data_IF_082840341568
#
_entry.id   IF_082840341568
#
_cell.length_a   1.000
_cell.length_b   1.000
_cell.length_c   1.000
_cell.angle_alpha   90.00
_cell.angle_beta   90.00
_cell.angle_gamma   90.00
#
_symmetry.space_group_name_H-M   'P 1'
#
loop_
_entity.id
_entity.type
_entity.pdbx_description
1 polymer ?
#
# COMPACT_ATOMS: atom_id res chain seq x y z
N UNK A 1 33.85 -2.26 -1.25
CA UNK A 1 32.71 -1.10 -1.87
C UNK A 1 31.59 -1.08 -1.31
N UNK A 2 30.88 0.03 -0.50
CA UNK A 2 29.73 -0.56 0.00
C UNK A 2 28.68 -0.87 -0.71
N UNK A 3 27.87 -1.85 -0.36
CA UNK A 3 26.59 -2.52 -0.87
C UNK A 3 25.94 -1.68 -0.55
N UNK A 4 24.67 -0.87 -1.93
CA UNK A 4 23.73 -0.38 -1.84
C UNK A 4 22.75 -1.14 -1.05
N UNK A 5 22.45 -0.94 -0.03
CA UNK A 5 21.50 -1.66 1.19
C UNK A 5 20.21 -1.14 0.23
N UNK A 6 19.51 -0.43 -1.00
CA UNK A 6 18.60 0.11 -0.42
C UNK A 6 18.00 0.91 0.28
N UNK A 7 16.71 1.63 0.25
CA UNK A 7 16.02 2.40 1.34
C UNK A 7 14.84 1.67 1.46
N UNK A 8 14.55 1.49 2.81
CA UNK A 8 12.66 1.21 3.17
C UNK A 8 12.35 2.08 2.94
N UNK A 9 11.37 2.58 2.36
CA UNK A 9 10.60 3.59 2.66
C UNK A 9 9.69 3.48 4.07
N UNK A 10 9.75 4.00 4.96
CA UNK A 10 9.14 3.89 6.02
C UNK A 10 7.60 5.35 6.64
N UNK A 11 6.56 4.85 5.79
CA UNK A 11 5.47 5.55 6.22
C UNK A 11 4.77 4.92 7.63
N UNK A 12 5.51 4.34 7.69
CA UNK A 12 4.68 3.54 9.29
C UNK A 12 3.85 4.59 10.48
N UNK A 13 3.14 4.52 10.22
CA UNK A 13 2.05 5.35 11.24
C UNK A 13 1.50 7.04 10.50
N UNK A 14 2.33 7.23 9.00
CA UNK A 14 1.97 8.51 8.47
C UNK A 14 0.50 8.49 8.22
N UNK A 15 0.10 9.63 8.38
CA UNK A 15 -1.40 10.21 7.83
C UNK A 15 -0.91 11.04 6.54
N UNK A 16 -1.83 10.13 5.87
CA UNK A 16 -1.18 10.67 4.10
C UNK A 16 -2.51 10.02 3.35
N UNK A 17 -3.77 10.23 3.89
CA UNK A 17 -5.07 10.32 3.70
C UNK A 17 -5.42 11.05 2.16
N UNK A 18 -5.63 10.73 1.49
CA UNK A 18 -6.65 11.03 0.28
C UNK A 18 -5.34 11.24 -1.07
N UNK A 19 -3.81 10.86 -0.63
CA UNK A 19 -2.76 11.39 -0.75
C UNK A 19 -2.60 10.76 -2.66
N UNK A 20 -2.02 11.17 -3.55
CA UNK A 20 -1.91 10.87 -4.68
C UNK A 20 -0.54 9.71 -4.99
N UNK A 21 -0.33 8.24 -4.89
CA UNK A 21 0.36 7.56 -4.62
C UNK A 21 0.51 7.10 -6.14
N UNK A 22 -0.37 7.14 -6.99
CA UNK A 22 -1.08 6.27 -8.03
C UNK A 22 0.26 5.84 -9.08
N UNK A 23 0.73 4.69 -9.27
CA UNK A 23 2.42 4.26 -9.93
C UNK A 23 3.54 4.37 -8.89
N UNK A 24 3.44 4.34 -7.86
CA UNK A 24 4.42 4.60 -7.43
C UNK A 24 4.98 3.38 -6.95
N UNK A 25 6.44 3.46 -6.53
CA UNK A 25 7.15 2.42 -6.36
C UNK A 25 7.06 2.26 -4.53
N UNK A 26 6.54 1.11 -4.43
CA UNK A 26 5.81 0.89 -2.73
C UNK A 26 6.82 -0.43 -2.37
N UNK A 27 7.82 -0.97 -3.44
CA UNK A 27 7.99 -2.26 -2.89
C UNK A 27 8.97 -1.99 -1.97
N UNK A 28 9.14 -3.21 -0.80
CA UNK A 28 9.10 -3.46 0.52
C UNK A 28 9.29 -1.89 1.69
N UNK A 29 8.16 -0.98 1.42
CA UNK A 29 7.63 -0.01 1.92
C UNK A 29 6.92 -0.17 3.39
N UNK A 30 7.53 0.01 4.06
CA UNK A 30 6.76 0.10 5.96
C UNK A 30 5.64 1.05 5.92
N UNK A 31 4.24 0.49 5.60
CA UNK A 31 3.26 1.36 5.98
C UNK A 31 2.74 1.08 7.15
N UNK A 32 2.70 0.39 7.95
CA UNK A 32 2.67 -0.68 9.11
C UNK A 32 1.68 1.04 9.64
N UNK A 33 0.55 0.95 10.37
CA UNK A 33 -0.22 1.77 10.87
C UNK A 33 -0.64 2.98 10.09
N UNK A 34 -0.58 3.06 8.55
CA UNK A 34 -0.41 4.49 8.22
C UNK A 34 -2.08 4.87 7.36
N UNK A 35 -2.31 6.02 7.42
CA UNK A 35 -3.42 6.05 7.48
C UNK A 35 -3.97 6.46 5.99
N UNK A 36 -4.17 5.53 4.96
CA UNK A 36 -4.05 6.18 3.72
C UNK A 36 -5.33 6.20 3.11
N UNK A 37 -6.52 6.18 3.95
CA UNK A 37 -8.04 6.72 3.58
C UNK A 37 -8.24 7.13 2.18
N UNK A 38 -8.64 7.04 1.57
CA UNK A 38 -9.18 7.55 0.26
C UNK A 38 -8.00 7.97 -1.03
N UNK A 39 -6.86 7.41 -0.65
CA UNK A 39 -5.86 7.42 -1.36
C UNK A 39 -5.92 6.70 -2.39
N UNK A 40 -5.10 7.34 -4.03
CA UNK A 40 -5.06 6.68 -4.87
C UNK A 40 -3.65 5.62 -4.81
N UNK A 41 -4.03 4.26 -5.13
CA UNK A 41 -2.73 3.40 -5.34
C UNK A 41 -2.76 3.02 -6.92
N UNK A 42 -3.84 3.88 -7.66
CA UNK A 42 -3.76 2.77 -8.98
C UNK A 42 -2.45 2.11 -9.63
N UNK A 43 -2.47 1.29 -9.62
CA UNK A 43 -1.38 1.00 -10.52
C UNK A 43 0.01 0.70 -9.89
N UNK A 44 0.06 1.06 -8.40
CA UNK A 44 1.19 1.14 -7.61
C UNK A 44 1.82 -0.12 -7.45
N UNK A 45 3.23 -0.42 -7.03
CA UNK A 45 4.05 -1.44 -6.62
C UNK A 45 4.30 -1.81 -5.50
N UNK A 46 3.51 -2.73 -4.80
CA UNK A 46 3.28 -3.35 -3.46
C UNK A 46 4.55 -4.03 -3.34
N UNK A 47 5.00 -4.98 -3.88
CA UNK A 47 5.87 -6.39 -3.74
C UNK A 47 6.55 -5.96 -2.30
N UNK A 48 6.10 -6.70 -1.37
CA UNK A 48 6.81 -7.01 -0.30
C UNK A 48 6.28 -5.71 0.77
N UNK A 49 5.33 -5.14 0.43
CA UNK A 49 5.25 -3.81 1.26
C UNK A 49 4.69 -4.25 2.65
N UNK A 50 4.73 -3.86 3.81
CA UNK A 50 3.89 -3.93 5.28
C UNK A 50 2.71 -3.30 5.17
N UNK A 51 1.86 -4.33 5.18
CA UNK A 51 0.34 -3.35 5.63
C UNK A 51 -0.31 -3.80 6.65
N UNK A 52 0.55 -3.59 7.86
CA UNK A 52 -0.08 -4.44 9.02
C UNK A 52 -0.84 -3.05 9.10
N UNK A 53 -1.67 -3.15 9.52
CA UNK A 53 -3.20 -2.23 10.07
C UNK A 53 -2.80 -0.84 9.55
N UNK A 54 -2.68 -1.20 7.88
CA UNK A 54 -2.32 0.14 7.18
C UNK A 54 -4.06 0.30 6.90
N UNK A 55 -4.41 1.65 7.01
CA UNK A 55 -6.07 1.71 7.02
C UNK A 55 -5.91 2.36 5.57
N UNK A 56 -6.94 1.37 4.67
CA UNK A 56 -7.23 1.95 2.93
C UNK A 56 -8.57 1.73 2.68
N UNK A 57 -9.77 1.99 3.72
CA UNK A 57 -10.85 2.62 3.55
C UNK A 57 -11.18 3.71 2.54
N UNK A 58 -11.68 3.25 1.36
CA UNK A 58 -11.80 4.09 0.15
C UNK A 58 -10.90 4.79 -0.56
N UNK A 59 -9.62 3.69 -0.77
CA UNK A 59 -7.97 3.63 -1.29
C UNK A 59 -8.80 3.12 -2.91
N UNK A 60 -8.36 3.21 -3.46
CA UNK A 60 -8.22 2.70 -4.86
C UNK A 60 -6.97 1.97 -4.85
N UNK A 61 -7.37 0.66 -4.99
CA UNK A 61 -5.79 -0.17 -5.56
C UNK A 61 -5.74 -0.82 -6.80
N UNK A 62 -6.52 -0.55 -7.77
CA UNK A 62 -7.13 -0.59 -9.40
C UNK A 62 -5.71 -1.02 -9.59
N UNK A 63 -5.12 -2.19 -10.21
CA UNK A 63 -3.86 -2.46 -11.14
C UNK A 63 -2.93 -2.28 -10.45
N UNK A 64 -3.01 -2.29 -8.97
CA UNK A 64 -1.80 -2.72 -8.49
C UNK A 64 -1.34 -3.70 -8.72
N UNK A 65 0.10 -3.93 -8.48
CA UNK A 65 1.31 -4.58 -8.31
C UNK A 65 1.53 -5.41 -7.40
N UNK A 66 1.77 -6.91 -7.47
CA UNK A 66 2.63 -7.79 -6.96
C UNK A 66 1.84 -7.41 -5.42
N UNK A 67 0.53 -7.29 -4.99
CA UNK A 67 -0.29 -7.49 -3.82
C UNK A 67 -0.70 -8.92 -3.20
N UNK A 68 -0.46 -9.29 -2.38
CA UNK A 68 -1.22 -10.92 -2.23
C UNK A 68 -2.21 -10.58 -1.07
N UNK A 69 -3.43 -12.05 -1.22
CA UNK A 69 -4.15 -12.01 -0.18
C UNK A 69 -3.46 -11.81 1.39
N UNK A 70 -2.66 -12.09 2.01
CA UNK A 70 -1.88 -12.17 3.04
C UNK A 70 -1.53 -10.44 3.64
N UNK A 71 -0.89 -9.71 2.42
CA UNK A 71 -0.91 -8.54 2.59
C UNK A 71 -2.24 -7.74 3.00
N UNK A 72 -3.00 -8.07 2.39
CA UNK A 72 -4.65 -7.66 2.32
C UNK A 72 -4.96 -7.60 3.40
N UNK A 73 -4.97 -8.68 3.72
CA UNK A 73 -5.58 -9.50 5.30
C UNK A 73 -5.19 -8.79 6.28
N UNK A 74 -3.82 -8.11 6.30
CA UNK A 74 -3.21 -7.61 7.49
C UNK A 74 -3.64 -5.83 7.78
N UNK A 75 -4.18 -5.63 6.70
CA UNK A 75 -4.70 -3.87 6.16
C UNK A 75 -6.36 -3.83 7.05
N UNK A 76 -6.62 -2.84 6.88
CA UNK A 76 -8.00 -2.23 7.13
C UNK A 76 -8.39 -1.94 5.95
N UNK A 77 -9.53 -2.49 5.27
CA UNK A 77 -10.23 -2.14 4.50
C UNK A 77 -11.61 -2.25 4.55
N UNK A 78 -12.79 -1.54 4.04
CA UNK A 78 -14.14 -1.99 3.83
C UNK A 78 -14.70 -1.94 2.67
N UNK A 79 -16.42 -2.01 2.42
CA UNK A 79 -16.86 -1.81 0.86
C UNK A 79 -16.90 -0.54 0.16
N UNK A 80 -15.63 0.17 0.56
CA UNK A 80 -15.32 1.29 -0.56
C UNK A 80 -13.83 1.26 -0.93
N UNK A 81 -13.29 0.02 -0.67
CA UNK A 81 -12.04 0.21 -0.67
C UNK A 81 -11.96 -0.71 -2.26
N UNK A 82 -11.38 -0.30 -3.30
CA UNK A 82 -11.37 -0.63 -4.74
C UNK A 82 -10.04 -1.55 -4.84
N UNK A 83 -10.31 -2.83 -4.55
CA UNK A 83 -9.87 -4.47 -5.09
C UNK A 83 -8.92 -4.49 -6.40
N UNK A 84 -7.99 -4.82 -6.85
CA UNK A 84 -7.51 -4.88 -7.93
C UNK A 84 -8.41 -6.36 -8.53
N UNK A 85 -8.52 -6.42 -9.73
CA UNK A 85 -9.41 -7.57 -10.07
C UNK A 85 -8.84 -9.22 -9.83
N UNK A 86 -7.65 -9.62 -9.65
CA UNK A 86 -7.07 -10.41 -9.11
C UNK A 86 -7.45 -10.93 -7.53
N UNK A 87 -7.87 -10.01 -6.86
CA UNK A 87 -7.92 -9.75 -5.24
C UNK A 87 -9.92 -9.88 -4.83
N UNK A 88 -10.51 -9.51 -5.72
CA UNK A 88 -12.05 -9.14 -5.87
C UNK A 88 -12.44 -10.71 -5.56
#
# INVERSE_FOLDING_TARGET
>A
MPQFQGFVLDLSGAKVRRTNLSHANLTRANLSHADLTGADLRGANLANAILLGTILRGADLSGVKNLTKEQLAAAVIDETTILPSNLQ
#
